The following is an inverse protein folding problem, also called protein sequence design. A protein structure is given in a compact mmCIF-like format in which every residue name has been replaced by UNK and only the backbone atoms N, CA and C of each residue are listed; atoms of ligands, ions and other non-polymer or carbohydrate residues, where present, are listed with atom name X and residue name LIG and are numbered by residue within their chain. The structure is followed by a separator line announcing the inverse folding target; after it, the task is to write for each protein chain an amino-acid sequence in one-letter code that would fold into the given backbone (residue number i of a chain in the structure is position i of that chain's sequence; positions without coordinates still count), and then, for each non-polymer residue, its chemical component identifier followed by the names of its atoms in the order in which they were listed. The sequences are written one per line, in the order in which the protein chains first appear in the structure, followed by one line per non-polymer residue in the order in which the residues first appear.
data_IF_201479313753
#
_entry.id   IF_201479313753
#
_cell.length_a   1.000
_cell.length_b   1.000
_cell.length_c   1.000
_cell.angle_alpha   90.00
_cell.angle_beta   90.00
_cell.angle_gamma   90.00
#
_symmetry.space_group_name_H-M   'P 1'
#
loop_
_entity.id
_entity.type
_entity.pdbx_description
1 polymer ?
#
# COMPACT_ATOMS: atom_id res chain seq x y z
N UNK A 1 -8.26 -12.55 15.33
CA UNK A 1 -6.87 -12.30 14.87
C UNK A 1 -6.56 -11.86 13.12
N UNK A 2 -6.37 -11.24 12.86
CA UNK A 2 -6.00 -11.03 11.31
C UNK A 2 -4.97 -11.83 10.71
N UNK A 3 -5.06 -13.04 10.46
CA UNK A 3 -4.08 -13.92 10.32
C UNK A 3 -3.53 -13.65 8.84
N UNK A 4 -1.92 -13.33 8.44
CA UNK A 4 -1.92 -12.65 6.89
C UNK A 4 -0.68 -14.15 6.77
N UNK A 5 -1.40 -15.18 5.46
CA UNK A 5 -0.78 -15.94 5.29
C UNK A 5 0.36 -15.28 4.42
N UNK A 6 1.62 -15.70 3.87
CA UNK A 6 2.36 -15.64 2.75
C UNK A 6 2.25 -16.49 1.37
N UNK A 7 2.89 -16.28 0.36
CA UNK A 7 2.13 -16.15 -0.87
C UNK A 7 2.28 -17.64 -0.60
N UNK A 8 3.41 -18.75 -0.07
CA UNK A 8 3.53 -19.70 -0.14
C UNK A 8 2.52 -20.76 0.85
N UNK A 9 2.10 -19.88 2.20
CA UNK A 9 1.37 -20.58 2.98
C UNK A 9 -0.11 -20.54 2.21
N UNK A 10 -0.63 -19.87 1.84
CA UNK A 10 -1.30 -19.69 0.49
C UNK A 10 -1.54 -20.67 -0.48
N UNK A 11 -0.78 -20.83 -0.87
CA UNK A 11 -0.70 -21.84 -2.03
C UNK A 11 -0.31 -23.19 -1.45
N UNK A 12 0.21 -23.70 -0.46
CA UNK A 12 -0.04 -24.71 0.34
C UNK A 12 -1.41 -24.93 0.91
N UNK A 13 -1.96 -23.50 1.32
CA UNK A 13 -3.78 -23.79 1.82
C UNK A 13 -4.80 -24.56 0.87
N UNK A 14 -4.26 -23.75 -0.56
CA UNK A 14 -5.26 -24.24 -1.85
C UNK A 14 -4.55 -25.72 -2.19
N UNK A 15 -3.35 -26.29 -2.02
CA UNK A 15 -3.23 -27.66 -2.50
C UNK A 15 -4.01 -28.55 -0.96
N UNK A 16 -3.47 -28.12 -0.17
CA UNK A 16 -4.86 -28.86 1.06
C UNK A 16 -5.76 -28.95 0.48
N UNK A 17 -6.81 -27.85 0.05
CA UNK A 17 -8.22 -27.78 0.03
C UNK A 17 -8.32 -28.89 -1.17
N UNK A 18 -7.57 -28.83 -1.95
CA UNK A 18 -7.11 -29.62 -3.45
C UNK A 18 -7.04 -31.29 -3.00
N UNK A 19 -6.76 -31.76 -2.39
CA UNK A 19 -6.21 -32.92 -1.52
C UNK A 19 -7.67 -32.79 -0.38
N UNK A 20 -8.14 -32.24 0.40
CA UNK A 20 -9.62 -32.02 1.09
C UNK A 20 -10.27 -32.86 -0.13
N UNK A 21 -10.66 -31.90 -1.42
CA UNK A 21 -11.83 -32.41 -2.21
C UNK A 21 -11.63 -33.53 -2.47
N UNK A 22 -10.60 -34.31 -3.07
CA UNK A 22 -10.26 -35.25 -3.74
C UNK A 22 -10.22 -36.59 -3.20
N UNK A 23 -10.01 -36.69 -1.19
CA UNK A 23 -9.96 -37.25 -0.36
C UNK A 23 -11.31 -37.65 0.32
N UNK A 24 -12.21 -36.61 0.27
CA UNK A 24 -13.75 -36.24 0.82
C UNK A 24 -13.55 -35.85 2.34
N UNK A 25 -12.20 -36.71 3.09
CA UNK A 25 -12.30 -36.24 4.71
C UNK A 25 -10.74 -36.49 4.91
N UNK A 26 -9.85 -35.98 5.89
CA UNK A 26 -9.16 -35.76 6.01
C UNK A 26 -8.72 -37.10 7.91
N UNK A 27 -8.22 -37.82 7.93
CA UNK A 27 -7.67 -38.23 8.85
C UNK A 27 -6.55 -37.42 9.72
N UNK A 28 -6.78 -37.77 11.05
CA UNK A 28 -6.30 -36.70 12.48
C UNK A 28 -4.47 -36.37 11.74
N UNK A 29 -4.18 -37.48 11.32
CA UNK A 29 -2.41 -37.51 11.12
C UNK A 29 -2.01 -36.61 9.57
N UNK A 30 -3.25 -36.84 8.66
CA UNK A 30 -2.71 -36.34 7.41
C UNK A 30 -2.84 -35.10 7.44
N UNK A 31 -3.36 -34.09 7.70
CA UNK A 31 -3.51 -32.63 8.27
C UNK A 31 -1.92 -32.15 8.34
N UNK A 32 -1.61 -32.23 9.48
CA UNK A 32 -0.46 -32.33 10.20
C UNK A 32 0.76 -33.32 9.17
N UNK A 33 0.46 -34.15 8.76
CA UNK A 33 1.70 -34.89 7.49
C UNK A 33 1.85 -33.96 6.17
N UNK A 34 0.77 -33.11 6.35
CA UNK A 34 0.30 -32.55 4.82
C UNK A 34 1.55 -31.21 4.43
N UNK A 35 1.04 -30.45 6.15
CA UNK A 35 2.04 -29.16 6.41
C UNK A 35 3.55 -29.67 6.78
N UNK A 36 3.69 -30.69 7.36
CA UNK A 36 4.99 -30.86 7.65
C UNK A 36 5.44 -29.96 8.81
N UNK A 37 4.83 -28.95 9.78
CA UNK A 37 4.61 -28.56 10.47
C UNK A 37 3.25 -27.91 11.20
N UNK A 38 3.59 -27.81 12.36
CA UNK A 38 2.03 -27.55 13.13
C UNK A 38 1.70 -26.51 12.94
N UNK A 39 2.46 -25.50 13.26
CA UNK A 39 1.97 -23.98 13.61
C UNK A 39 1.66 -23.23 12.01
N UNK A 40 2.21 -23.90 10.92
CA UNK A 40 1.67 -23.47 9.35
C UNK A 40 0.26 -24.02 9.32
N UNK A 41 0.38 -25.28 10.11
CA UNK A 41 -1.30 -26.34 9.77
C UNK A 41 -2.44 -25.17 10.34
N UNK A 42 -2.18 -25.19 11.64
CA UNK A 42 -2.84 -24.29 12.61
C UNK A 42 -3.53 -23.18 12.06
N UNK A 43 -2.41 -22.18 11.05
CA UNK A 43 -2.47 -20.93 10.84
C UNK A 43 -3.06 -21.15 9.60
N UNK A 44 -3.08 -21.65 8.64
CA UNK A 44 -3.76 -22.12 7.36
C UNK A 44 -5.41 -22.64 7.29
N UNK A 45 -5.50 -23.60 8.31
CA UNK A 45 -6.44 -23.94 9.15
C UNK A 45 -7.39 -22.56 9.66
N UNK A 46 -7.19 -22.09 10.28
CA UNK A 46 -7.76 -21.11 10.77
C UNK A 46 -8.07 -19.80 9.83
N UNK A 47 -7.45 -19.51 9.20
CA UNK A 47 -7.85 -18.26 8.46
C UNK A 47 -8.63 -19.25 7.20
N UNK A 48 -8.87 -20.36 7.43
CA UNK A 48 -9.90 -20.84 5.81
C UNK A 48 -11.11 -20.88 6.82
N UNK A 49 -11.01 -21.55 8.07
CA UNK A 49 -12.61 -21.03 8.97
C UNK A 49 -13.08 -19.70 9.29
N UNK A 50 -11.99 -18.78 9.50
CA UNK A 50 -12.70 -17.50 8.95
C UNK A 50 -13.16 -16.98 8.09
N UNK A 51 -12.75 -18.00 7.15
CA UNK A 51 -13.16 -17.25 5.30
C UNK A 51 -14.70 -18.41 5.67
N UNK A 52 -14.83 -19.26 6.15
CA UNK A 52 -15.83 -20.04 6.25
C UNK A 52 -15.86 -20.96 5.45
N UNK A 53 -15.08 -21.69 5.21
CA UNK A 53 -14.49 -22.39 3.77
C UNK A 53 -14.26 -23.74 4.34
N UNK A 54 -14.03 -24.04 5.71
CA UNK A 54 -13.81 -25.11 6.54
C UNK A 54 -14.25 -24.75 8.09
N UNK A 55 -14.94 -25.82 8.83
CA UNK A 55 -14.99 -25.79 9.96
C UNK A 55 -14.25 -26.51 10.69
N UNK A 56 -13.56 -26.04 11.89
CA UNK A 56 -12.96 -26.90 12.82
C UNK A 56 -13.28 -27.34 13.59
N UNK A 57 -13.13 -28.53 13.97
CA UNK A 57 -13.73 -29.80 14.97
C UNK A 57 -12.26 -30.22 15.85
N UNK A 58 -12.26 -29.57 16.48
CA UNK A 58 -10.85 -30.48 18.01
C UNK A 58 -11.31 -30.49 19.39
N UNK A 59 -10.58 -31.06 20.58
CA UNK A 59 -10.37 -30.76 22.23
C UNK A 59 -10.22 -29.29 22.52
N UNK A 60 -9.27 -28.76 21.31
CA UNK A 60 -8.69 -27.02 21.73
C UNK A 60 -9.43 -26.52 20.46
N UNK A 61 -9.56 -25.26 20.59
CA UNK A 61 -9.30 -24.16 19.05
C UNK A 61 -8.34 -23.72 18.24
N UNK A 62 -6.89 -24.40 19.40
CA UNK A 62 -5.55 -24.65 18.45
C UNK A 62 -5.15 -25.34 18.02
N UNK A 63 -5.85 -26.37 18.16
CA UNK A 63 -5.54 -27.61 17.42
C UNK A 63 -6.80 -28.68 17.24
N UNK A 64 -7.74 -27.96 15.99
CA UNK A 64 -8.51 -28.91 15.58
C UNK A 64 -7.79 -30.15 14.28
N UNK A 65 -8.94 -31.09 14.99
CA UNK A 65 -8.55 -32.92 14.55
C UNK A 65 -9.28 -32.94 13.66
N UNK A 66 -10.65 -32.22 13.35
CA UNK A 66 -11.65 -32.44 12.39
C UNK A 66 -12.08 -31.86 12.01
N UNK A 67 -12.15 -31.91 10.11
CA UNK A 67 -12.37 -30.19 9.45
C UNK A 67 -13.49 -30.78 8.58
N UNK A 68 -14.81 -30.02 8.93
CA UNK A 68 -16.08 -30.24 8.27
C UNK A 68 -15.54 -29.50 6.95
N UNK A 69 -16.33 -30.01 6.07
CA UNK A 69 -16.24 -29.56 4.73
C UNK A 69 -17.93 -29.26 3.89
N UNK A 70 -18.35 -27.91 3.76
CA UNK A 70 -19.59 -27.73 3.04
C UNK A 70 -19.30 -28.22 1.99
N UNK A 71 -20.95 -29.11 1.70
CA UNK A 71 -20.60 -29.57 0.63
C UNK A 71 -19.97 -28.62 -1.16
N UNK A 72 -20.01 -27.99 -1.25
CA UNK A 72 -19.77 -27.44 -2.47
C UNK A 72 -18.81 -25.40 -2.01
N UNK A 73 -18.41 -25.69 -0.77
CA UNK A 73 -18.07 -24.28 -0.23
C UNK A 73 -16.28 -24.41 -0.93
N UNK A 74 -15.69 -25.43 -1.04
CA UNK A 74 -14.04 -25.66 -1.12
C UNK A 74 -14.12 -25.46 -3.16
N UNK A 75 -14.74 -26.38 -3.47
CA UNK A 75 -14.37 -26.38 -5.15
C UNK A 75 -15.13 -24.60 -5.50
N UNK A 76 -16.01 -23.83 -5.30
CA UNK A 76 -16.46 -22.65 -5.17
C UNK A 76 -15.43 -21.56 -5.35
N UNK A 77 -14.49 -21.32 -4.22
CA UNK A 77 -13.41 -21.24 -3.75
C UNK A 77 -12.16 -21.13 -4.32
N UNK A 78 -11.71 -22.72 -4.66
CA UNK A 78 -10.42 -22.62 -5.72
C UNK A 78 -11.36 -22.29 -7.08
N UNK A 79 -12.27 -22.02 -7.36
CA UNK A 79 -12.53 -21.93 -8.65
C UNK A 79 -12.43 -20.51 -9.08
N UNK A 80 -12.70 -19.49 -8.13
CA UNK A 80 -12.55 -18.01 -7.91
C UNK A 80 -10.80 -17.80 -7.19
N UNK A 81 -9.99 -18.74 -7.32
CA UNK A 81 -8.59 -18.64 -6.96
C UNK A 81 -8.05 -18.98 -5.60
N UNK A 82 -8.58 -19.31 -4.92
CA UNK A 82 -8.16 -19.80 -3.58
C UNK A 82 -7.80 -18.62 -2.71
N UNK A 83 -6.63 -18.64 -2.09
CA UNK A 83 -5.77 -18.32 -0.72
C UNK A 83 -4.89 -17.71 -1.87
N UNK A 84 -3.98 -18.27 -2.86
CA UNK A 84 -2.97 -17.58 -3.63
C UNK A 84 -3.90 -15.90 -4.45
N UNK A 85 -4.61 -16.04 -5.10
CA UNK A 85 -5.55 -14.92 -5.62
C UNK A 85 -5.56 -14.12 -3.97
N UNK A 86 -5.92 -14.25 -3.41
CA UNK A 86 -6.19 -13.17 -2.27
C UNK A 86 -4.72 -12.69 -1.53
N UNK A 87 -3.65 -13.71 -1.42
CA UNK A 87 -2.17 -13.50 -1.36
C UNK A 87 -1.54 -12.33 -2.27
N UNK A 88 -1.89 -12.52 -3.93
CA UNK A 88 -1.52 -11.60 -4.48
C UNK A 88 -2.33 -10.16 -4.83
N UNK A 89 -4.11 -10.33 -4.84
CA UNK A 89 -4.71 -9.06 -4.61
C UNK A 89 -4.05 -8.41 -3.60
N UNK A 90 -3.79 -8.89 -2.57
CA UNK A 90 -2.81 -8.23 -1.26
C UNK A 90 -1.87 -7.07 -1.47
N UNK A 91 -0.94 -8.17 -2.13
CA UNK A 91 0.51 -7.22 -2.42
C UNK A 91 -0.03 -6.10 -3.48
N UNK A 92 -0.66 -6.85 -4.66
CA UNK A 92 -0.82 -5.38 -5.38
C UNK A 92 -1.64 -4.25 -4.59
N UNK A 93 -2.43 -4.57 -3.56
CA UNK A 93 -3.22 -3.36 -2.63
C UNK A 93 -2.50 -2.51 -1.93
N UNK A 94 -1.21 -3.68 -1.70
CA UNK A 94 0.18 -2.64 -0.62
C UNK A 94 1.09 -1.92 -1.05
N UNK A 95 1.22 -2.95 -2.72
CA UNK A 95 2.13 -1.81 -3.75
C UNK A 95 1.67 -0.43 -4.45
N UNK A 96 -0.02 -0.79 -4.18
CA UNK A 96 -0.73 0.51 -4.86
C UNK A 96 -0.47 1.42 -3.93
N UNK A 97 -0.95 1.15 -2.33
CA UNK A 97 -0.81 1.88 -1.50
C UNK A 97 0.60 2.96 -1.60
N UNK A 98 1.77 2.06 -1.48
CA UNK A 98 3.08 3.04 -1.54
C UNK A 98 3.26 3.36 -2.51
N UNK A 99 3.08 3.22 -4.03
CA UNK A 99 3.07 3.99 -4.83
C UNK A 99 2.58 5.79 -4.71
N UNK A 100 0.95 5.34 -4.16
CA UNK A 100 0.34 6.48 -4.07
C UNK A 100 0.57 6.84 -2.66
N UNK A 101 1.31 6.70 -1.44
CA UNK A 101 2.04 7.98 -0.54
C UNK A 101 3.54 8.69 -1.71
N UNK A 102 4.01 7.96 -2.36
CA UNK A 102 4.98 8.28 -2.97
C UNK A 102 4.42 9.04 -3.85
N UNK A 103 3.46 9.54 -4.72
CA UNK A 103 2.74 10.50 -5.49
C UNK A 103 2.39 11.80 -4.67
N UNK A 104 1.77 11.02 -3.75
CA UNK A 104 1.43 12.37 -2.81
C UNK A 104 2.68 13.27 -2.07
N UNK A 105 3.38 12.41 -1.67
CA UNK A 105 4.84 13.14 -1.57
C UNK A 105 5.54 13.89 -2.19
N UNK A 106 5.31 13.13 -3.56
CA UNK A 106 6.22 14.16 -4.88
C UNK A 106 5.24 15.15 -5.35
N UNK A 107 4.02 15.21 -5.19
CA UNK A 107 2.75 16.28 -5.44
C UNK A 107 3.58 17.46 -4.57
N UNK A 108 3.45 17.09 -3.02
CA UNK A 108 3.60 18.62 -1.80
C UNK A 108 5.18 18.91 -2.00
N UNK A 109 5.67 17.82 -2.50
CA UNK A 109 7.63 18.44 -2.77
C UNK A 109 7.25 19.42 -3.93
N UNK A 110 6.58 19.17 -5.22
CA UNK A 110 6.26 20.16 -6.33
C UNK A 110 5.52 21.44 -6.02
N UNK A 111 4.43 20.83 -5.24
CA UNK A 111 3.50 22.47 -4.53
C UNK A 111 4.57 23.45 -3.65
N UNK A 112 5.12 22.94 -3.18
CA UNK A 112 6.55 23.49 -2.14
C UNK A 112 7.14 24.37 -3.26
N UNK A 113 7.86 23.45 -4.47
CA UNK A 113 8.91 24.10 -4.78
C UNK A 113 8.13 25.47 -6.03
N UNK A 114 6.97 24.94 -6.67
CA UNK A 114 5.94 26.19 -7.21
C UNK A 114 6.07 27.16 -6.34
N UNK A 115 5.34 27.32 -5.22
CA UNK A 115 5.00 28.21 -4.45
C UNK A 115 6.52 28.91 -3.89
N UNK A 116 7.59 28.61 -3.98
CA UNK A 116 8.67 29.16 -3.65
C UNK A 116 9.29 29.99 -4.62
N UNK A 117 9.20 29.24 -5.96
CA UNK A 117 9.14 29.93 -7.38
C UNK A 117 8.41 31.37 -7.49
N UNK A 118 7.08 31.10 -7.21
CA UNK A 118 6.54 32.09 -7.35
C UNK A 118 6.77 32.98 -6.43
N UNK A 119 6.50 32.77 -5.10
CA UNK A 119 7.48 33.73 -4.48
C UNK A 119 8.73 35.08 -4.47
N UNK A 120 9.41 34.03 -5.47
CA UNK A 120 11.29 35.03 -5.92
C UNK A 120 10.76 35.46 -7.56
N UNK A 121 9.83 35.15 -8.00
CA UNK A 121 8.70 35.52 -8.90
C UNK A 121 8.63 36.87 -8.64
N UNK A 122 7.21 37.15 -7.57
CA UNK A 122 7.11 38.27 -7.32
C UNK A 122 8.24 38.84 -6.98
N UNK A 123 8.93 38.56 -5.88
CA UNK A 123 10.19 39.82 -5.19
C UNK A 123 10.63 40.20 -6.39
N UNK A 124 11.40 39.67 -7.64
CA UNK A 124 12.07 40.50 -8.61
C UNK A 124 11.47 41.61 -9.08
N UNK A 125 9.87 40.88 -9.31
CA UNK A 125 9.35 41.77 -9.91
C UNK A 125 8.72 43.62 -9.53
N UNK A 126 8.86 42.71 -7.97
CA UNK A 126 9.27 44.12 -6.93
C UNK A 126 9.91 44.85 -7.20
N UNK A 127 11.84 44.11 -6.85
CA UNK A 127 12.32 45.35 -7.25
C UNK A 127 12.87 45.77 -8.80
N UNK A 128 12.45 44.39 -9.81
CA UNK A 128 12.39 45.07 -11.00
C UNK A 128 11.87 46.43 -11.03
N UNK A 129 10.35 46.62 -10.44
CA UNK A 129 9.69 47.89 -10.50
C UNK A 129 10.19 49.05 -9.70
N UNK A 130 10.62 49.01 -9.01
CA UNK A 130 11.79 49.75 -8.11
C UNK A 130 12.42 50.68 -8.62
N UNK A 131 13.37 49.52 -9.27
CA UNK A 131 14.46 50.09 -10.04
C UNK A 131 14.38 50.68 -11.52
N UNK A 132 13.18 50.12 -12.18
CA UNK A 132 12.81 50.69 -12.89
C UNK A 132 12.09 52.34 -12.78
N UNK A 133 11.47 52.49 -11.76
CA UNK A 133 10.62 54.24 -11.39
C UNK A 133 12.51 54.82 -11.23
N UNK A 134 13.42 54.24 -10.43
CA UNK A 134 14.51 54.73 -10.23
C UNK A 134 15.08 55.68 -11.37
N UNK A 135 15.23 54.46 -12.41
CA UNK A 135 15.71 54.83 -13.72
C UNK A 135 15.10 55.65 -14.69
N UNK A 136 13.50 55.51 -14.53
CA UNK A 136 13.08 56.91 -15.04
C UNK A 136 13.36 58.09 -14.96
N UNK A 137 13.31 58.40 -13.34
CA UNK A 137 13.89 59.34 -12.74
C UNK A 137 15.15 60.02 -12.14
N UNK A 138 15.84 59.24 -12.81
CA UNK A 138 17.70 59.39 -12.52
C UNK A 138 18.13 60.85 -12.88
N UNK A 139 18.12 61.23 -13.82
CA UNK A 139 18.17 62.88 -13.89
C UNK A 139 17.16 63.97 -12.33
N UNK A 140 16.41 63.72 -12.55
CA UNK A 140 15.97 64.68 -11.50
C UNK A 140 16.37 63.99 -9.83
N UNK A 141 16.75 62.71 -9.71
CA UNK A 141 17.39 62.34 -8.23
C UNK A 141 18.55 62.69 -8.68
N UNK A 142 19.53 62.83 -9.69
CA UNK A 142 20.72 63.54 -9.66
C UNK A 142 21.26 64.61 -9.33
N UNK A 143 20.06 65.39 -9.76
CA UNK A 143 20.32 66.95 -9.70
C UNK A 143 19.73 67.32 -8.00
N UNK A 144 18.35 66.88 -8.05
CA UNK A 144 17.98 66.60 -5.73
C UNK A 144 19.31 66.46 -5.09
N UNK A 145 19.75 65.49 -5.40
CA UNK A 145 20.92 65.01 -4.37
C UNK A 145 22.67 66.23 -4.53
N UNK A 146 22.66 67.22 -5.71
CA UNK A 146 23.66 68.46 -5.96
C UNK A 146 24.60 67.23 -6.44
N UNK A 147 24.79 66.36 -6.93
CA UNK A 147 25.89 65.79 -7.65
C UNK A 147 26.53 65.74 -8.62
N UNK A 148 25.58 66.49 -9.54
CA UNK A 148 26.08 67.38 -10.74
C UNK A 148 25.24 68.41 -10.91
N UNK A 149 26.01 70.13 -10.31
CA UNK A 149 25.68 71.09 -11.49
C UNK A 149 26.05 71.06 -12.90
N UNK A 150 24.92 71.05 -13.45
CA UNK A 150 25.01 71.27 -15.00
C UNK A 150 25.31 73.14 -14.72
N UNK A 151 26.42 73.12 -15.38
CA UNK A 151 26.67 75.07 -15.10
C UNK A 151 26.02 75.42 -16.91
N UNK A 152 25.22 76.80 -16.83
CA UNK A 152 24.41 76.98 -17.80
C UNK A 152 24.59 77.45 -18.93
#
# INVERSE_FOLDING_TARGET
MNIKLTKEQSQMGDDFLRKLLSDGTLERNTVYEFFNDRDLAIVVCKTLEQKGIISLSGPTYNDPFVIAVPEDGISTFLKNGGLSKIAADREKQDTTKAKDEEIRDLTAKNLRLQNRQMKRAVLYSIIGFIVGVIATNLKDILIFFNVIKFPD
#
